data_IF_609204491236
#
_entry.id   IF_609204491236
#
_cell.length_a   1.000
_cell.length_b   1.000
_cell.length_c   1.000
_cell.angle_alpha   90.00
_cell.angle_beta   90.00
_cell.angle_gamma   90.00
#
_symmetry.space_group_name_H-M   'P 1'
#
loop_
_entity.id
_entity.type
_entity.pdbx_description
1 polymer ?
#
# COMPACT_ATOMS: atom_id res chain seq x y z
N UNK A 1 11.78 22.59 -12.20
CA UNK A 1 10.79 22.32 -11.01
C UNK A 1 10.99 20.90 -10.09
N UNK A 2 11.61 20.99 -9.12
CA UNK A 2 11.94 19.67 -8.19
C UNK A 2 10.27 19.16 -7.86
N UNK A 3 10.19 18.20 -8.16
CA UNK A 3 8.88 17.36 -7.76
C UNK A 3 8.91 17.61 -6.14
N UNK A 4 8.08 18.27 -5.48
CA UNK A 4 7.98 17.84 -3.81
C UNK A 4 7.65 16.51 -3.56
N UNK A 5 8.26 15.67 -2.94
CA UNK A 5 7.90 14.71 -2.26
C UNK A 5 7.45 14.72 -0.83
N UNK A 6 6.60 13.86 -0.45
CA UNK A 6 5.74 13.81 1.40
C UNK A 6 6.50 12.18 1.55
N UNK A 7 6.69 12.71 3.09
CA UNK A 7 6.46 11.41 3.64
C UNK A 7 5.20 10.58 4.29
N UNK A 8 5.01 9.36 5.00
CA UNK A 8 3.85 8.81 5.13
C UNK A 8 3.91 9.62 6.35
N UNK A 9 4.52 10.06 7.24
CA UNK A 9 4.51 10.93 8.16
C UNK A 9 3.59 12.34 7.94
N UNK A 10 4.08 12.74 7.63
CA UNK A 10 3.40 14.32 6.26
C UNK A 10 1.84 13.64 6.05
N UNK A 11 1.98 12.42 5.16
CA UNK A 11 0.72 12.30 4.39
C UNK A 11 -0.37 12.09 5.37
N UNK A 12 -0.06 11.21 6.72
CA UNK A 12 -1.02 10.95 7.92
C UNK A 12 -1.63 12.40 8.50
N UNK A 13 -1.18 13.07 8.34
CA UNK A 13 -1.08 14.70 8.67
C UNK A 13 -2.66 15.56 8.24
N UNK A 14 -2.58 14.93 6.77
CA UNK A 14 -3.80 15.38 6.28
C UNK A 14 -5.11 14.36 6.59
N UNK A 15 -5.92 14.82 7.08
CA UNK A 15 -7.30 14.58 8.31
C UNK A 15 -7.94 13.68 6.50
N UNK A 16 -8.37 13.95 5.72
CA UNK A 16 -9.08 13.45 4.28
C UNK A 16 -8.48 12.51 4.36
N UNK A 17 -7.26 12.07 4.17
CA UNK A 17 -6.22 10.65 3.86
C UNK A 17 -6.48 9.75 5.28
N UNK A 18 -5.81 10.46 6.20
CA UNK A 18 -5.70 9.63 7.45
C UNK A 18 -7.03 9.10 8.28
N UNK A 19 -8.39 9.37 7.93
CA UNK A 19 -9.04 9.12 8.05
C UNK A 19 -9.54 7.90 7.17
N UNK A 20 -9.12 7.67 5.99
CA UNK A 20 -9.82 6.55 5.45
C UNK A 20 -8.77 5.26 5.13
N UNK A 21 -7.51 5.21 5.87
CA UNK A 21 -6.80 4.18 5.94
C UNK A 21 -6.53 3.70 7.50
N UNK A 22 -6.32 2.61 7.36
CA UNK A 22 -6.06 2.56 9.10
C UNK A 22 -4.76 1.67 8.50
N UNK A 23 -3.40 2.15 9.52
CA UNK A 23 -1.81 1.03 9.70
C UNK A 23 -2.41 -0.04 10.44
N UNK A 24 -1.51 -1.40 9.54
CA UNK A 24 -1.84 -2.62 10.36
C UNK A 24 -0.90 -3.22 10.89
N UNK A 25 0.18 -2.54 10.01
CA UNK A 25 1.25 -3.78 10.60
C UNK A 25 2.13 -2.72 11.83
N UNK A 26 2.97 -3.01 12.36
CA UNK A 26 4.20 -2.23 13.57
C UNK A 26 5.40 -1.63 13.16
N UNK A 27 5.65 -2.55 12.37
CA UNK A 27 7.04 -2.21 12.05
C UNK A 27 7.48 -1.14 10.64
N UNK A 28 6.58 -0.83 9.99
CA UNK A 28 6.34 0.28 8.74
C UNK A 28 7.48 1.34 9.09
N UNK A 29 8.39 1.77 8.31
CA UNK A 29 8.57 2.86 8.50
C UNK A 29 8.16 4.51 7.80
N UNK A 30 7.59 4.80 8.77
CA UNK A 30 7.09 6.19 8.36
C UNK A 30 7.62 7.15 7.49
N UNK A 31 8.87 7.78 7.82
CA UNK A 31 9.64 8.13 7.11
C UNK A 31 9.74 7.77 6.15
N UNK A 32 9.60 6.75 5.01
CA UNK A 32 9.52 6.36 3.73
C UNK A 32 9.14 7.84 3.11
N UNK A 33 9.68 8.07 1.81
CA UNK A 33 9.03 9.31 0.69
C UNK A 33 8.37 8.61 0.11
N UNK A 34 7.35 9.48 -0.20
CA UNK A 34 6.39 9.05 -1.13
C UNK A 34 6.33 9.88 -2.49
N UNK A 35 7.02 9.15 -3.45
CA UNK A 35 6.62 10.11 -4.84
C UNK A 35 5.94 10.14 -5.52
N UNK A 36 4.82 9.28 -5.12
CA UNK A 36 3.09 9.22 -5.97
C UNK A 36 2.41 8.25 -5.35
N UNK A 37 1.17 8.34 -5.41
CA UNK A 37 0.28 7.38 -4.68
C UNK A 37 -0.36 6.99 -6.43
N UNK A 38 -0.42 5.60 -6.45
CA UNK A 38 -0.56 5.13 -7.83
C UNK A 38 -1.95 3.39 -7.41
N UNK A 39 -2.86 3.37 -8.11
CA UNK A 39 -3.81 2.36 -8.36
C UNK A 39 -3.14 1.25 -9.23
N UNK A 40 -2.69 0.09 -8.94
CA UNK A 40 -2.10 -0.76 -9.64
C UNK A 40 -2.85 -2.34 -9.13
N UNK A 41 -3.54 -2.86 -9.98
CA UNK A 41 -3.46 -4.80 -10.03
C UNK A 41 -2.49 -5.43 -10.76
N UNK A 42 -2.84 -6.77 -10.56
CA UNK A 42 -2.27 -7.81 -11.10
C UNK A 42 -1.00 -8.36 -10.38
N UNK A 43 -1.02 -9.83 -11.02
CA UNK A 43 0.34 -10.84 -10.53
C UNK A 43 1.46 -9.75 -10.62
N UNK A 44 1.99 -9.13 -12.05
CA UNK A 44 3.32 -8.49 -12.36
C UNK A 44 3.39 -7.10 -11.59
N UNK A 45 2.78 -6.82 -10.88
CA UNK A 45 2.66 -4.94 -9.81
C UNK A 45 4.25 -4.76 -9.89
N UNK A 46 5.19 -5.54 -9.26
CA UNK A 46 6.73 -5.18 -9.37
C UNK A 46 7.64 -5.49 -10.31
N UNK A 47 6.98 -5.38 -11.59
CA UNK A 47 7.47 -4.83 -12.94
C UNK A 47 7.17 -3.72 -13.28
N UNK A 48 5.90 -3.26 -12.96
CA UNK A 48 5.48 -1.54 -13.19
C UNK A 48 5.44 -0.48 -12.20
N UNK A 49 6.46 -0.52 -10.84
CA UNK A 49 7.00 0.19 -9.93
C UNK A 49 7.99 0.86 -10.58
N UNK A 50 8.49 2.08 -10.21
CA UNK A 50 9.25 2.61 -10.58
C UNK A 50 10.40 3.12 -9.36
N UNK A 51 9.48 2.40 -8.38
CA UNK A 51 10.17 3.21 -6.79
C UNK A 51 9.20 4.02 -6.46
N UNK A 52 9.45 4.18 -4.84
CA UNK A 52 8.90 5.15 -4.04
C UNK A 52 6.85 5.58 -3.85
N UNK A 53 7.01 4.30 -4.78
CA UNK A 53 5.24 4.87 -4.69
C UNK A 53 4.41 3.88 -3.25
N UNK A 54 3.72 4.81 -3.34
CA UNK A 54 2.37 4.10 -2.17
C UNK A 54 1.66 3.55 -3.08
N UNK A 55 1.20 2.20 -2.93
CA UNK A 55 0.29 1.32 -4.42
C UNK A 55 -0.79 1.16 -3.85
N UNK A 56 -1.63 1.36 -3.89
CA UNK A 56 -3.51 1.08 -3.90
C UNK A 56 -3.54 -0.06 -4.83
N UNK A 57 -4.17 -1.51 -3.96
CA UNK A 57 -4.65 -2.46 -4.74
C UNK A 57 -5.36 -3.06 -4.06
N UNK A 58 -6.54 -3.90 -4.60
CA UNK A 58 -7.15 -4.79 -3.79
C UNK A 58 -6.71 -6.04 -3.75
N UNK A 59 -5.75 -6.34 -3.90
CA UNK A 59 -5.21 -7.84 -4.46
C UNK A 59 -5.95 -8.42 -5.04
N UNK A 60 -6.46 -8.29 -5.56
CA UNK A 60 -7.51 -9.46 -6.47
C UNK A 60 -6.62 -10.66 -7.14
N UNK A 61 -5.71 -10.24 -7.41
CA UNK A 61 -4.67 -11.03 -8.49
C UNK A 61 -4.33 -12.02 -7.28
N UNK A 62 -4.30 -12.32 -6.08
CA UNK A 62 -3.38 -12.41 -5.37
C UNK A 62 -4.15 -13.37 -3.98
N UNK A 63 -5.93 -13.00 -4.52
CA UNK A 63 -6.75 -13.46 -3.48
C UNK A 63 -7.07 -14.63 -3.71
N UNK A 64 -6.48 -15.74 -4.28
CA UNK A 64 -7.06 -17.26 -4.30
C UNK A 64 -5.51 -18.24 -4.11
N UNK A 65 -4.84 -17.75 -4.04
CA UNK A 65 -3.31 -18.28 -3.40
C UNK A 65 -2.41 -17.48 -2.62
N UNK A 66 -2.28 -18.26 -1.44
CA UNK A 66 -1.30 -17.90 -0.44
C UNK A 66 0.05 -17.98 -1.17
N UNK A 67 0.37 -18.65 -1.85
CA UNK A 67 1.78 -18.53 -2.74
C UNK A 67 1.65 -17.41 -3.34
N UNK A 68 0.84 -17.44 -3.80
CA UNK A 68 1.02 -16.17 -4.79
C UNK A 68 1.19 -15.03 -3.76
N UNK A 69 0.53 -14.57 -2.99
CA UNK A 69 0.18 -13.48 -2.44
C UNK A 69 1.88 -13.32 -1.64
N UNK A 70 2.71 -14.39 -0.94
CA UNK A 70 3.78 -14.71 -0.22
C UNK A 70 4.80 -13.99 -1.33
N UNK A 71 4.61 -14.68 -2.63
CA UNK A 71 5.49 -13.86 -3.38
C UNK A 71 5.42 -13.17 -4.37
N UNK A 72 4.41 -12.81 -4.46
CA UNK A 72 4.07 -11.67 -5.25
C UNK A 72 4.83 -10.36 -4.39
N UNK A 73 4.06 -10.62 -2.89
CA UNK A 73 4.30 -9.46 -2.04
C UNK A 73 6.03 -9.15 -1.81
N UNK A 74 7.17 -10.47 -1.48
CA UNK A 74 8.36 -10.32 -1.67
C UNK A 74 9.11 -9.62 -2.86
N UNK A 75 8.45 -9.72 -3.71
CA UNK A 75 9.13 -8.91 -5.20
C UNK A 75 8.49 -7.69 -5.14
N UNK A 76 7.62 -7.04 -4.62
CA UNK A 76 6.73 -5.64 -4.60
C UNK A 76 7.54 -4.95 -3.48
N UNK A 77 7.49 -5.38 -2.07
CA UNK A 77 7.95 -4.75 -1.11
C UNK A 77 9.26 -4.23 -1.23
N UNK A 78 10.39 -4.35 -1.37
CA UNK A 78 11.55 -3.55 -1.15
C UNK A 78 11.59 -2.59 -2.58
N UNK A 79 10.54 -2.07 -3.07
CA UNK A 79 10.80 -1.59 -4.50
C UNK A 79 9.66 -0.53 -3.97
N UNK A 80 8.52 -0.52 -3.32
CA UNK A 80 8.00 0.85 -2.66
C UNK A 80 7.64 1.34 -1.32
N UNK A 81 7.43 2.26 -1.47
CA UNK A 81 7.55 3.06 -0.52
C UNK A 81 6.12 2.73 0.68
N UNK A 82 5.17 2.45 0.58
CA UNK A 82 3.79 1.48 1.02
C UNK A 82 2.93 1.35 0.41
N UNK A 83 2.06 0.27 0.74
CA UNK A 83 1.03 -0.55 0.55
C UNK A 83 -0.28 0.06 1.09
N UNK A 84 -1.33 0.30 0.02
CA UNK A 84 -2.50 0.27 1.04
C UNK A 84 -3.72 -0.80 -0.06
N UNK A 85 -4.32 -1.79 1.09
CA UNK A 85 -4.79 -2.96 0.52
C UNK A 85 -6.48 -2.89 0.88
N UNK A 86 -7.20 -2.80 -0.22
CA UNK A 86 -8.58 -3.10 -0.27
C UNK A 86 -9.41 -4.24 0.50
N UNK A 87 -9.93 -4.30 1.67
CA UNK A 87 -10.72 -5.38 2.12
C UNK A 87 -11.90 -4.97 1.85
N UNK A 88 -12.56 -5.98 2.53
CA UNK A 88 -14.34 -6.43 1.99
C UNK A 88 -14.70 -6.61 0.95
N UNK A 89 -14.02 -6.77 -0.47
CA UNK A 89 -14.28 -6.91 -1.70
C UNK A 89 -13.81 -8.58 -2.17
N UNK A 90 -12.55 -8.06 -2.37
CA UNK A 90 -12.13 -10.09 -2.51
C UNK A 90 -11.13 -10.24 -1.61
N UNK A 91 -10.57 -9.82 -0.54
CA UNK A 91 -10.10 -10.45 0.65
C UNK A 91 -11.12 -10.11 2.00
N UNK A 92 -11.31 -10.71 3.17
CA UNK A 92 -11.73 -9.83 4.07
C UNK A 92 -10.95 -9.39 5.18
N UNK A 93 -9.59 -9.67 4.90
CA UNK A 93 -8.70 -9.13 5.90
C UNK A 93 -7.52 -9.32 5.31
N UNK A 94 -6.65 -8.72 5.37
CA UNK A 94 -5.02 -8.87 5.47
C UNK A 94 -4.35 -10.01 5.89
N UNK A 95 -3.78 -10.71 5.24
CA UNK A 95 -3.29 -12.39 5.82
C UNK A 95 -2.43 -11.65 6.88
N UNK A 96 -2.00 -12.46 8.11
CA UNK A 96 -0.97 -12.19 9.00
C UNK A 96 0.54 -12.13 8.12
N UNK A 97 0.41 -13.09 7.16
CA UNK A 97 1.61 -13.57 6.93
C UNK A 97 2.35 -12.67 5.94
N UNK A 98 1.38 -11.54 5.48
CA UNK A 98 1.70 -10.49 4.92
C UNK A 98 2.11 -9.51 5.68
N UNK A 99 1.43 -9.30 6.77
CA UNK A 99 2.03 -8.21 8.03
C UNK A 99 3.48 -8.60 8.04
N UNK A 100 3.46 -9.85 8.39
CA UNK A 100 5.04 -10.30 9.21
C UNK A 100 5.91 -9.85 7.83
N UNK A 101 5.43 -9.91 7.11
CA UNK A 101 6.30 -9.94 5.69
C UNK A 101 6.72 -8.59 5.25
N UNK A 102 5.64 -7.49 6.10
CA UNK A 102 5.61 -6.20 5.71
C UNK A 102 6.65 -5.58 6.80
N UNK A 103 6.74 -6.16 7.76
CA UNK A 103 7.50 -5.91 8.68
C UNK A 103 8.62 -5.80 9.04
N UNK A 104 9.32 -6.74 7.95
CA UNK A 104 10.42 -7.54 7.59
C UNK A 104 11.07 -6.61 6.85
N UNK A 105 10.55 -6.16 5.64
CA UNK A 105 10.59 -5.20 5.02
C UNK A 105 10.76 -3.79 5.61
N UNK A 106 10.23 -3.99 6.61
CA UNK A 106 9.51 -2.31 7.04
C UNK A 106 9.23 -1.89 5.61
N UNK A 107 8.02 -2.03 5.34
CA UNK A 107 7.13 -1.51 4.47
C UNK A 107 5.75 -1.35 5.56
N UNK A 108 5.25 -0.39 5.20
CA UNK A 108 3.89 0.36 6.03
C UNK A 108 2.53 -0.35 5.38
N UNK A 109 1.96 -0.93 5.95
CA UNK A 109 0.72 -1.77 5.34
C UNK A 109 -0.50 -0.72 5.78
N UNK A 110 -1.54 -0.22 4.58
CA UNK A 110 -2.34 0.16 5.02
C UNK A 110 -4.00 -0.57 5.13
N UNK A 111 -4.76 -0.52 5.53
CA UNK A 111 -5.88 -1.03 5.06
C UNK A 111 -6.86 -0.21 4.17
N UNK A 112 -7.72 -0.62 3.68
CA UNK A 112 -8.50 0.15 2.92
C UNK A 112 -9.89 -0.05 2.79
N UNK A 113 -10.98 0.39 3.54
CA UNK A 113 -12.00 -0.17 3.79
C UNK A 113 -13.02 0.03 2.19
N UNK A 114 -13.66 -1.03 2.06
CA UNK A 114 -14.65 -1.35 1.01
C UNK A 114 -15.56 0.16 0.17
N UNK A 115 -15.96 0.63 1.30
CA UNK A 115 -16.71 2.33 1.10
C UNK A 115 -15.84 3.05 0.69
N UNK A 116 -14.32 2.70 0.71
CA UNK A 116 -13.24 4.23 0.47
C UNK A 116 -13.30 4.16 -1.11
N UNK A 117 -13.03 5.01 -1.84
CA UNK A 117 -12.92 4.71 -3.44
C UNK A 117 -11.33 5.24 -3.47
N UNK A 118 -10.21 4.55 -4.34
CA UNK A 118 -9.18 4.58 -4.32
C UNK A 118 -9.08 6.12 -4.91
N UNK A 119 -9.46 6.48 -5.67
CA UNK A 119 -9.44 8.08 -5.98
C UNK A 119 -9.23 9.07 -5.11
N UNK A 120 -10.70 8.89 -4.19
CA UNK A 120 -10.49 9.75 -3.12
C UNK A 120 -9.20 9.99 -2.55
N UNK A 121 -8.70 8.73 -2.49
CA UNK A 121 -6.79 9.42 -1.50
C UNK A 121 -6.03 9.68 -2.73
N UNK A 122 -6.16 9.34 -3.49
CA UNK A 122 -5.34 10.09 -4.90
C UNK A 122 -5.56 11.32 -4.73
N UNK A 123 -6.46 11.77 -5.13
CA UNK A 123 -7.40 13.34 -5.03
C UNK A 123 -6.58 14.27 -3.92
N UNK A 124 -6.32 13.36 -2.56
CA UNK A 124 -5.80 13.97 -1.10
C UNK A 124 -4.37 14.79 -0.99
N UNK A 125 -3.75 14.16 -2.28
CA UNK A 125 -2.43 14.32 -2.15
C UNK A 125 -1.55 15.31 -2.93
N UNK A 126 -3.07 15.16 -4.25
CA UNK A 126 -2.63 16.45 -5.44
C UNK A 126 -3.23 17.41 -4.79
#
# INVERSE_FOLDING_TARGET
>A
MSKKMVTLNELLEIKDFAERVTLVNKHGNLNNQITHVTIMEGPDLHEWVTGGEFVLTTWYAFSKSPDLQEDGFKKLAPRISAIGIKTGRFINKIPLKILQLADQYRLPVFEVKTAVKFRELVQTIT
#
